data_IF_005355462391
#
_entry.id   IF_005355462391
#
_cell.length_a   1.000
_cell.length_b   1.000
_cell.length_c   1.000
_cell.angle_alpha   90.00
_cell.angle_beta   90.00
_cell.angle_gamma   90.00
#
_symmetry.space_group_name_H-M   'P 1'
#
loop_
_entity.id
_entity.type
_entity.pdbx_description
1 polymer ?
#
# COMPACT_ATOMS: atom_id res chain seq x y z
N UNK A 1 10.75 1.93 -20.75
CA UNK A 1 10.01 3.17 -20.73
C UNK A 1 10.42 4.44 -20.18
N UNK A 2 11.05 5.11 -20.41
CA UNK A 2 11.66 6.70 -20.23
C UNK A 2 10.56 7.11 -19.68
N UNK A 3 10.62 8.05 -18.91
CA UNK A 3 9.90 9.17 -18.20
C UNK A 3 8.71 10.12 -19.22
N UNK A 4 9.67 10.48 -19.94
CA UNK A 4 9.11 11.03 -21.27
C UNK A 4 7.90 10.39 -21.98
N UNK A 5 8.60 9.03 -22.16
CA UNK A 5 7.62 8.08 -23.20
C UNK A 5 6.23 7.99 -22.53
N UNK A 6 6.42 8.01 -21.19
CA UNK A 6 5.38 7.68 -20.26
C UNK A 6 4.28 8.38 -19.95
N UNK A 7 4.89 10.06 -20.23
CA UNK A 7 4.19 11.21 -19.78
C UNK A 7 3.18 11.40 -21.28
N UNK A 8 4.15 10.98 -22.39
CA UNK A 8 3.49 11.27 -23.76
C UNK A 8 1.81 9.97 -24.41
N UNK A 9 2.69 8.38 -23.99
CA UNK A 9 1.39 7.44 -23.99
C UNK A 9 0.35 8.29 -22.99
N UNK A 10 0.53 9.12 -21.61
CA UNK A 10 -0.86 8.89 -20.93
C UNK A 10 -1.63 10.63 -21.36
N UNK A 11 -0.68 11.29 -21.59
CA UNK A 11 -1.33 12.34 -22.37
C UNK A 11 -2.18 11.77 -23.73
N UNK A 12 -1.25 11.31 -24.50
CA UNK A 12 -2.16 10.68 -25.75
C UNK A 12 -3.08 9.75 -25.30
N UNK A 13 -3.16 9.23 -24.33
CA UNK A 13 -4.65 8.41 -23.73
C UNK A 13 -6.02 9.05 -23.44
N UNK A 14 -5.55 10.29 -22.71
CA UNK A 14 -5.98 11.55 -22.05
C UNK A 14 -6.81 11.62 -23.01
N UNK A 15 -5.67 12.29 -24.25
CA UNK A 15 -6.36 13.38 -25.24
C UNK A 15 -7.82 12.68 -26.21
N UNK A 16 -7.54 10.94 -26.16
CA UNK A 16 -8.78 9.84 -26.63
C UNK A 16 -9.97 10.28 -25.86
N UNK A 17 -9.52 10.12 -24.35
CA UNK A 17 -10.75 9.88 -23.64
C UNK A 17 -11.32 11.44 -23.86
N UNK A 18 -10.90 12.67 -23.93
CA UNK A 18 -11.50 13.84 -23.88
C UNK A 18 -12.46 13.79 -25.70
N UNK A 19 -11.80 13.50 -26.44
CA UNK A 19 -12.23 13.13 -27.43
C UNK A 19 -13.65 12.65 -27.73
N UNK A 20 -13.68 11.40 -26.74
CA UNK A 20 -14.52 10.43 -26.82
C UNK A 20 -15.86 10.79 -25.71
N UNK A 21 -15.54 11.46 -24.55
CA UNK A 21 -16.42 11.60 -23.47
C UNK A 21 -17.00 13.07 -23.96
N UNK A 22 -16.27 13.83 -24.35
CA UNK A 22 -16.43 15.34 -24.14
C UNK A 22 -16.54 15.77 -26.28
N UNK A 23 -15.75 16.55 -26.44
CA UNK A 23 -15.38 16.77 -28.03
C UNK A 23 -14.56 17.21 -28.55
N UNK A 24 -14.39 16.91 -29.58
CA UNK A 24 -12.62 17.59 -30.10
C UNK A 24 -12.11 19.06 -29.94
N UNK A 25 -13.64 19.72 -30.24
CA UNK A 25 -13.20 21.49 -29.80
C UNK A 25 -13.30 21.22 -28.40
N UNK A 26 -13.47 20.77 -27.24
CA UNK A 26 -12.91 21.15 -25.68
C UNK A 26 -11.46 20.76 -25.90
N UNK A 27 -11.22 19.29 -26.78
CA UNK A 27 -9.74 18.80 -26.75
C UNK A 27 -8.86 20.18 -27.34
N UNK A 28 -9.10 20.78 -28.14
CA UNK A 28 -8.46 21.48 -28.83
C UNK A 28 -8.32 22.46 -28.34
N UNK A 29 -9.18 23.28 -27.07
CA UNK A 29 -9.02 24.24 -26.24
C UNK A 29 -7.86 24.07 -25.07
N UNK A 30 -8.10 21.93 -24.96
CA UNK A 30 -6.95 22.01 -23.93
C UNK A 30 -5.32 22.25 -24.10
N UNK A 31 -5.52 21.86 -25.86
CA UNK A 31 -4.43 21.79 -26.22
C UNK A 31 -3.67 23.28 -26.22
N UNK A 32 -4.33 24.29 -26.60
CA UNK A 32 -3.79 25.39 -26.87
C UNK A 32 -3.72 26.29 -25.32
N UNK A 33 -4.56 25.62 -24.33
CA UNK A 33 -4.30 26.21 -23.05
C UNK A 33 -2.87 25.46 -22.56
N UNK A 34 -2.59 24.21 -22.98
CA UNK A 34 -1.57 23.29 -22.12
C UNK A 34 -0.38 24.35 -23.18
N UNK A 35 -0.39 24.25 -24.49
CA UNK A 35 0.67 25.41 -25.28
C UNK A 35 0.93 26.36 -24.92
N UNK A 36 0.02 27.74 -24.60
CA UNK A 36 0.21 28.49 -24.35
C UNK A 36 0.80 28.66 -22.72
N UNK A 37 0.83 27.96 -21.93
CA UNK A 37 1.25 27.93 -20.44
C UNK A 37 2.54 27.20 -20.71
N UNK A 38 3.06 26.15 -21.96
CA UNK A 38 4.11 26.11 -21.89
C UNK A 38 5.59 27.66 -22.36
N UNK A 39 4.61 28.00 -23.42
CA UNK A 39 5.17 29.40 -23.71
C UNK A 39 5.40 30.94 -22.47
N UNK A 40 4.71 30.60 -21.59
CA UNK A 40 4.53 31.51 -20.68
C UNK A 40 6.20 31.18 -19.76
N UNK A 41 6.78 29.92 -19.53
CA UNK A 41 7.46 29.37 -19.10
C UNK A 41 8.75 29.04 -19.81
N UNK A 42 8.80 29.61 -21.33
CA UNK A 42 9.93 30.12 -22.18
C UNK A 42 10.95 30.81 -21.24
N UNK A 43 12.25 30.43 -21.42
CA UNK A 43 13.94 31.32 -20.83
C UNK A 43 13.68 32.71 -21.86
N UNK A 44 12.72 32.61 -23.06
CA UNK A 44 12.90 34.12 -24.47
C UNK A 44 11.65 34.95 -23.71
N UNK A 45 11.91 35.86 -23.00
CA UNK A 45 11.34 37.25 -22.36
C UNK A 45 9.86 37.22 -23.37
N UNK A 46 9.80 37.80 -24.56
CA UNK A 46 8.51 38.10 -25.56
C UNK A 46 7.86 37.09 -25.71
N UNK A 47 8.61 35.72 -25.91
CA UNK A 47 7.68 34.63 -25.87
C UNK A 47 6.78 34.30 -24.80
N UNK A 48 7.36 33.95 -23.83
CA UNK A 48 6.58 34.23 -22.03
C UNK A 48 6.04 35.31 -22.18
N UNK A 49 6.15 36.32 -22.77
CA UNK A 49 4.93 37.73 -22.22
C UNK A 49 3.64 37.30 -23.60
N UNK A 50 3.95 36.61 -24.50
CA UNK A 50 3.39 36.45 -25.93
C UNK A 50 1.93 35.50 -25.02
N UNK A 51 2.58 33.92 -24.61
CA UNK A 51 2.19 33.03 -23.87
C UNK A 51 1.17 33.60 -23.04
N UNK A 52 1.80 34.28 -21.71
CA UNK A 52 0.85 34.43 -21.03
C UNK A 52 -0.54 35.40 -21.21
N UNK A 53 -0.03 36.19 -22.31
CA UNK A 53 -1.82 37.02 -22.84
C UNK A 53 -2.45 35.91 -23.22
N UNK A 54 -1.91 35.65 -24.19
CA UNK A 54 -2.64 34.64 -24.90
C UNK A 54 -3.48 33.64 -24.29
N UNK A 55 -2.92 33.13 -22.67
CA UNK A 55 -3.31 31.99 -21.80
C UNK A 55 -4.52 33.04 -20.77
N UNK A 56 -4.37 33.87 -21.01
CA UNK A 56 -5.28 35.10 -19.99
C UNK A 56 -6.45 35.06 -21.41
N UNK A 57 -6.03 35.31 -22.00
CA UNK A 57 -7.19 35.52 -23.48
C UNK A 57 -7.74 34.48 -23.58
N UNK A 58 -7.50 33.12 -23.69
CA UNK A 58 -7.79 31.73 -23.57
C UNK A 58 -9.10 31.44 -22.49
N UNK A 59 -8.39 31.86 -21.12
CA UNK A 59 -9.29 31.31 -19.64
C UNK A 59 -10.65 32.28 -19.67
N UNK A 60 -10.03 34.23 -20.36
CA UNK A 60 -11.01 34.34 -19.86
C UNK A 60 -12.57 34.31 -21.17
N UNK A 61 -11.95 33.91 -22.02
CA UNK A 61 -12.92 33.03 -22.91
C UNK A 61 -14.06 32.38 -22.78
N UNK A 62 -13.67 31.62 -21.94
CA UNK A 62 -13.99 30.36 -21.55
C UNK A 62 -15.48 30.17 -20.73
N UNK A 63 -16.61 29.88 -21.32
CA UNK A 63 -18.34 29.54 -20.78
C UNK A 63 -17.87 28.67 -19.41
N UNK A 64 -18.36 28.32 -18.54
CA UNK A 64 -18.76 28.18 -17.16
C UNK A 64 -18.06 26.26 -17.80
N UNK A 65 -18.98 25.69 -18.20
CA UNK A 65 -18.71 24.14 -18.27
C UNK A 65 -17.66 24.16 -19.47
N UNK A 66 -17.20 24.59 -20.38
CA UNK A 66 -15.78 24.40 -20.79
C UNK A 66 -14.70 24.64 -19.52
N UNK A 67 -14.98 26.15 -19.18
CA UNK A 67 -13.78 26.33 -17.85
C UNK A 67 -13.54 24.72 -16.85
N UNK A 68 -14.93 24.37 -16.44
CA UNK A 68 -14.97 23.14 -15.72
C UNK A 68 -14.51 21.70 -16.11
N UNK A 69 -14.66 21.50 -17.47
CA UNK A 69 -13.92 20.27 -17.91
C UNK A 69 -12.34 20.59 -18.00
N UNK A 70 -11.81 21.68 -18.21
CA UNK A 70 -10.59 22.30 -18.80
C UNK A 70 -9.80 21.77 -17.63
N UNK A 71 -10.59 22.64 -16.06
CA UNK A 71 -9.83 22.37 -15.15
C UNK A 71 -9.49 21.13 -14.80
N UNK A 72 -10.84 20.02 -15.06
CA UNK A 72 -10.53 18.96 -14.89
C UNK A 72 -9.72 18.03 -15.59
N UNK A 73 -9.79 18.14 -16.98
CA UNK A 73 -8.73 17.88 -17.90
C UNK A 73 -7.62 18.12 -16.93
N UNK A 74 -6.75 19.18 -16.65
CA UNK A 74 -5.11 19.35 -16.57
C UNK A 74 -5.30 18.47 -14.80
N UNK A 75 -6.40 18.97 -13.86
CA UNK A 75 -6.36 18.25 -12.75
C UNK A 75 -5.95 16.64 -12.93
N UNK A 76 -6.38 15.89 -13.96
CA UNK A 76 -6.64 14.09 -14.25
C UNK A 76 -4.62 14.79 -15.28
N UNK A 77 -4.43 15.07 -15.82
CA UNK A 77 -3.02 15.51 -16.74
C UNK A 77 -2.04 15.54 -15.52
N UNK A 78 -2.48 15.86 -14.70
CA UNK A 78 -1.04 16.36 -13.56
C UNK A 78 -1.24 14.90 -12.39
N UNK A 79 -2.34 14.22 -12.36
CA UNK A 79 -2.57 12.82 -11.36
C UNK A 79 -1.53 11.92 -12.40
N UNK A 80 -2.40 11.78 -13.95
CA UNK A 80 -0.94 11.00 -14.68
C UNK A 80 0.09 11.69 -14.72
N UNK A 81 0.81 12.60 -15.01
CA UNK A 81 1.92 12.85 -14.54
C UNK A 81 2.63 12.42 -13.36
N UNK A 82 1.86 13.10 -12.54
CA UNK A 82 2.98 12.02 -10.91
C UNK A 82 3.10 11.11 -10.46
N UNK A 83 1.98 10.27 -11.62
CA UNK A 83 1.89 8.74 -11.81
C UNK A 83 3.22 8.19 -12.30
N UNK A 84 3.87 9.06 -13.63
CA UNK A 84 4.24 8.85 -14.58
C UNK A 84 5.82 8.66 -14.22
N UNK A 85 6.32 10.32 -13.27
CA UNK A 85 7.32 10.24 -12.30
C UNK A 85 7.60 9.52 -11.69
N UNK A 86 6.86 8.80 -10.59
CA UNK A 86 6.53 7.97 -9.37
C UNK A 86 7.18 6.54 -9.91
N UNK A 87 6.40 5.99 -11.14
CA UNK A 87 7.08 5.08 -11.79
C UNK A 87 8.08 4.98 -12.40
N UNK A 88 8.70 5.94 -12.89
CA UNK A 88 10.17 6.14 -13.22
C UNK A 88 11.08 6.22 -12.52
N UNK A 89 10.57 6.88 -11.44
CA UNK A 89 11.86 6.95 -10.62
C UNK A 89 11.51 5.49 -9.49
N UNK A 90 11.15 4.55 -9.55
CA UNK A 90 11.28 3.54 -8.95
C UNK A 90 11.97 2.45 -10.16
N UNK A 91 11.43 2.97 -11.23
CA UNK A 91 12.85 1.94 -12.43
C UNK A 91 13.91 2.51 -12.23
N UNK A 92 14.35 3.86 -11.93
CA UNK A 92 15.77 4.23 -11.86
C UNK A 92 16.18 3.56 -10.43
N UNK A 93 15.38 3.44 -9.43
CA UNK A 93 16.15 3.24 -8.29
C UNK A 93 16.39 1.78 -8.50
N UNK A 94 15.23 0.73 -9.06
CA UNK A 94 15.54 -0.73 -9.71
C UNK A 94 16.81 -0.92 -10.38
N UNK A 95 17.21 0.35 -11.25
CA UNK A 95 17.81 0.13 -12.25
C UNK A 95 19.70 0.19 -11.60
N UNK A 96 19.61 0.90 -10.78
CA UNK A 96 20.95 1.32 -9.95
C UNK A 96 21.05 0.30 -9.03
N UNK A 97 19.53 -0.13 -8.44
CA UNK A 97 20.30 -1.56 -7.56
C UNK A 97 20.66 -2.56 -8.16
N UNK A 98 20.70 -2.95 -9.51
CA UNK A 98 21.00 -4.17 -10.70
C UNK A 98 22.21 -3.46 -10.85
N UNK A 99 22.72 -1.90 -10.92
CA UNK A 99 24.20 -2.13 -11.51
C UNK A 99 25.08 -2.05 -10.83
N UNK A 100 24.72 -1.72 -9.31
CA UNK A 100 25.39 -1.51 -8.01
C UNK A 100 25.64 -2.87 -7.58
N UNK A 101 24.79 -3.70 -7.91
CA UNK A 101 24.84 -4.69 -7.20
C UNK A 101 26.17 -5.51 -6.98
N UNK A 102 26.63 -5.96 -6.11
CA UNK A 102 26.19 -6.43 -4.60
C UNK A 102 26.68 -5.19 -3.71
N UNK A 103 26.92 -3.59 -4.17
CA UNK A 103 26.97 -2.77 -2.99
C UNK A 103 25.67 -2.10 -2.91
N UNK A 104 25.27 -1.57 -1.81
CA UNK A 104 24.51 -0.81 -1.35
C UNK A 104 23.56 0.06 -2.27
N UNK A 105 22.79 0.40 -2.31
CA UNK A 105 21.90 1.63 -3.29
C UNK A 105 22.29 2.71 -2.20
N UNK A 106 22.08 4.04 -2.61
CA UNK A 106 22.17 5.17 -1.66
C UNK A 106 21.10 5.46 -1.19
N UNK A 107 21.30 6.20 -0.02
CA UNK A 107 19.90 5.77 0.96
C UNK A 107 19.29 4.94 1.14
N UNK A 108 20.22 3.97 1.36
CA UNK A 108 19.47 2.28 1.61
C UNK A 108 19.89 2.29 3.00
N UNK A 109 18.83 1.16 3.96
CA UNK A 109 19.06 0.57 5.06
C UNK A 109 20.67 -0.28 5.57
N UNK A 110 20.89 -0.95 4.64
CA UNK A 110 22.10 -1.84 3.83
C UNK A 110 23.52 -0.72 3.75
N UNK A 111 22.80 0.62 2.77
CA UNK A 111 24.50 1.61 3.06
C UNK A 111 24.12 1.98 4.36
N UNK A 112 23.30 2.44 4.92
CA UNK A 112 23.31 2.92 6.41
C UNK A 112 24.29 2.54 7.63
N UNK A 113 24.33 0.98 7.19
CA UNK A 113 24.72 0.03 8.31
C UNK A 113 25.76 0.00 7.93
N UNK A 114 26.42 -0.35 6.66
CA UNK A 114 27.75 -0.27 6.13
C UNK A 114 28.91 1.12 6.53
N UNK A 115 28.21 1.81 6.62
CA UNK A 115 28.49 3.88 6.90
C UNK A 115 28.75 3.46 8.32
N UNK A 116 27.44 2.79 9.28
CA UNK A 116 28.20 2.69 10.71
C UNK A 116 29.20 1.63 11.15
N UNK A 117 29.48 0.88 10.34
CA UNK A 117 30.24 -0.36 10.48
C UNK A 117 32.34 0.18 9.78
N UNK A 118 31.77 1.09 8.47
CA UNK A 118 32.70 1.49 8.01
C UNK A 118 33.86 2.47 8.96
N UNK A 119 32.73 3.53 9.99
CA UNK A 119 32.87 4.71 10.97
C UNK A 119 33.39 3.72 12.15
N UNK A 120 33.73 2.59 12.39
CA UNK A 120 34.00 1.57 13.40
C UNK A 120 33.41 1.44 14.60
N UNK A 121 31.82 1.68 14.16
CA UNK A 121 30.97 1.35 15.28
C UNK A 121 31.15 -0.29 15.77
N UNK A 122 31.42 -0.61 16.66
CA UNK A 122 31.59 -1.64 17.42
C UNK A 122 29.91 -2.48 17.52
N UNK A 123 30.72 -3.58 18.33
CA UNK A 123 29.39 -4.87 18.13
C UNK A 123 28.18 -4.13 19.17
N UNK A 124 29.43 -3.96 20.27
CA UNK A 124 28.18 -3.41 21.89
C UNK A 124 27.37 -2.31 21.45
N UNK A 125 27.88 -1.35 21.02
CA UNK A 125 27.33 -0.17 20.54
C UNK A 125 26.11 0.04 19.43
N UNK A 126 26.83 -0.93 18.38
CA UNK A 126 25.43 -1.71 17.37
C UNK A 126 24.00 -2.42 18.69
N UNK A 127 24.26 -3.06 19.13
CA UNK A 127 23.64 -3.77 20.06
C UNK A 127 22.58 -2.78 20.74
N UNK A 128 23.24 -1.75 21.55
CA UNK A 128 22.61 -0.98 22.17
C UNK A 128 21.68 0.21 21.48
N UNK A 129 22.28 0.26 20.10
CA UNK A 129 21.56 1.15 19.01
C UNK A 129 20.22 0.30 18.50
N UNK A 130 20.33 -1.51 18.18
CA UNK A 130 19.16 -1.95 17.79
C UNK A 130 17.95 -1.83 18.78
N UNK A 131 18.56 -2.22 20.10
CA UNK A 131 18.08 -2.15 21.59
C UNK A 131 17.17 -1.02 21.91
N UNK A 132 17.57 0.40 21.21
CA UNK A 132 17.02 1.38 21.18
C UNK A 132 16.20 2.10 20.38
N UNK A 133 16.17 1.40 18.86
CA UNK A 133 15.44 2.02 17.65
C UNK A 133 14.57 1.48 17.84
N UNK A 134 13.59 3.04 17.85
CA UNK A 134 12.06 2.87 17.16
C UNK A 134 11.74 4.28 16.62
N UNK A 135 10.47 3.82 15.07
CA UNK A 135 9.90 4.71 14.88
C UNK A 135 8.28 4.23 15.10
N UNK A 136 7.94 5.29 14.90
CA UNK A 136 6.26 5.08 14.91
C UNK A 136 5.79 6.22 14.00
N UNK A 137 5.48 5.93 12.59
CA UNK A 137 4.83 6.57 11.30
C UNK A 137 3.38 6.69 11.88
N UNK A 138 3.32 8.01 12.10
CA UNK A 138 1.42 8.74 12.45
C UNK A 138 0.89 8.88 11.25
N UNK A 139 -0.29 8.13 10.72
CA UNK A 139 -0.99 8.62 9.89
C UNK A 139 -2.40 9.55 10.08
N UNK A 140 -1.95 10.66 9.63
CA UNK A 140 -2.78 11.73 9.79
C UNK A 140 -3.79 12.33 8.58
N UNK A 141 -5.05 12.88 8.54
CA UNK A 141 -6.24 12.82 7.43
C UNK A 141 -5.54 14.48 6.67
N UNK A 142 -5.57 14.03 5.53
CA UNK A 142 -5.35 15.35 4.66
C UNK A 142 -6.32 16.39 4.71
N UNK A 143 -5.95 17.36 4.92
CA UNK A 143 -7.07 18.38 4.58
C UNK A 143 -7.84 19.03 3.95
N UNK A 144 -7.46 18.94 2.74
CA UNK A 144 -7.35 19.58 1.13
C UNK A 144 -8.20 18.31 0.33
N UNK A 145 -6.97 17.09 0.38
CA UNK A 145 -6.46 16.27 -0.77
C UNK A 145 -7.02 14.58 -0.17
N UNK A 146 -8.02 14.43 0.52
CA UNK A 146 -8.22 13.23 0.97
C UNK A 146 -8.82 12.59 -0.62
N UNK A 147 -8.14 12.19 -1.46
CA UNK A 147 -8.86 11.14 -2.98
C UNK A 147 -9.53 10.12 -2.06
N UNK A 148 -10.51 10.06 -2.57
CA UNK A 148 -11.44 9.06 -3.17
C UNK A 148 -10.59 7.55 -2.79
N UNK A 149 -10.63 6.57 -2.29
CA UNK A 149 -10.42 5.11 -1.97
C UNK A 149 -10.55 5.13 -3.89
N UNK A 150 -11.18 5.15 -4.41
CA UNK A 150 -11.51 4.49 -5.52
C UNK A 150 -11.07 5.29 -6.67
N UNK A 151 -10.58 6.54 -6.52
CA UNK A 151 -9.23 7.13 -7.37
C UNK A 151 -8.08 6.71 -7.08
N UNK A 152 -7.57 6.53 -5.72
CA UNK A 152 -6.41 6.06 -5.00
C UNK A 152 -6.49 4.23 -6.24
N UNK A 153 -7.50 3.85 -5.87
CA UNK A 153 -6.90 2.51 -6.51
C UNK A 153 -7.13 2.40 -8.20
N UNK A 154 -7.25 3.16 -9.12
CA UNK A 154 -7.38 3.77 -10.43
C UNK A 154 -6.13 4.03 -10.86
N UNK A 155 -5.39 4.97 -9.91
CA UNK A 155 -4.25 5.47 -10.09
C UNK A 155 -3.08 4.75 -9.85
N UNK A 156 -3.31 3.46 -8.88
CA UNK A 156 -2.55 2.32 -8.52
C UNK A 156 -2.60 0.97 -9.73
N UNK A 157 -3.39 1.06 -10.51
CA UNK A 157 -4.31 0.17 -11.70
C UNK A 157 -3.10 0.89 -13.25
N UNK A 158 -3.35 2.14 -13.23
CA UNK A 158 -2.44 2.82 -13.92
C UNK A 158 -0.86 2.75 -14.13
N UNK A 159 -0.41 3.17 -12.36
CA UNK A 159 0.70 2.73 -12.30
C UNK A 159 1.41 1.23 -12.53
N UNK A 160 0.59 0.47 -12.47
CA UNK A 160 0.55 -1.15 -12.86
C UNK A 160 0.80 -1.12 -14.11
N UNK A 161 -0.09 -0.81 -14.96
CA UNK A 161 -0.16 -0.85 -16.44
C UNK A 161 1.38 -0.08 -17.39
N UNK A 162 1.64 1.14 -16.60
CA UNK A 162 3.08 1.57 -17.01
C UNK A 162 4.27 0.64 -16.63
N UNK A 163 4.47 -0.03 -15.37
CA UNK A 163 4.99 -1.25 -15.34
C UNK A 163 5.44 -2.10 -16.05
N UNK A 164 4.08 -2.43 -16.11
CA UNK A 164 3.93 -4.16 -17.01
C UNK A 164 4.25 -3.75 -18.66
N UNK A 165 3.97 -2.24 -19.02
CA UNK A 165 4.79 -1.69 -20.29
C UNK A 165 6.05 -1.23 -20.54
N UNK A 166 6.38 -1.20 -19.54
CA UNK A 166 8.16 -0.86 -19.14
C UNK A 166 8.93 -2.42 -18.98
N UNK A 167 8.06 -3.25 -18.79
CA UNK A 167 9.06 -4.52 -18.58
C UNK A 167 9.75 -5.41 -19.64
N UNK A 168 9.65 -4.43 -20.82
CA UNK A 168 10.62 -5.10 -22.15
C UNK A 168 10.21 -6.24 -22.54
N UNK A 169 9.19 -7.34 -22.22
CA UNK A 169 8.74 -8.35 -22.62
C UNK A 169 7.46 -9.24 -23.05
N UNK A 170 6.93 -8.06 -23.74
CA UNK A 170 5.20 -7.97 -24.17
C UNK A 170 5.31 -8.71 -25.75
N UNK A 171 4.38 -9.61 -25.65
CA UNK A 171 4.25 -10.30 -27.28
C UNK A 171 3.31 -8.54 -27.59
N UNK A 172 2.91 -8.20 -29.03
CA UNK A 172 2.53 -7.39 -29.41
C UNK A 172 1.05 -7.12 -29.02
N UNK A 173 0.65 -7.98 -28.89
CA UNK A 173 -0.95 -8.58 -28.28
C UNK A 173 -1.27 -8.55 -26.63
N UNK A 174 -0.24 -8.62 -26.34
CA UNK A 174 -0.16 -8.02 -24.94
C UNK A 174 0.06 -6.32 -24.71
N UNK A 175 1.01 -6.16 -25.41
CA UNK A 175 0.83 -4.31 -25.24
C UNK A 175 -0.34 -3.90 -25.57
N UNK A 176 -0.58 -4.30 -26.53
CA UNK A 176 -2.38 -4.01 -27.04
C UNK A 176 -3.22 -3.90 -25.88
N UNK A 177 -3.46 -5.18 -25.00
CA UNK A 177 -4.04 -5.53 -24.31
C UNK A 177 -4.04 -4.24 -22.84
N UNK A 178 -2.33 -4.21 -22.48
CA UNK A 178 -2.15 -3.13 -21.30
C UNK A 178 -2.75 -1.54 -21.72
N UNK A 179 -2.47 -1.32 -23.44
CA UNK A 179 -2.68 0.08 -23.58
C UNK A 179 -4.23 -0.07 -23.45
N UNK A 180 -5.26 -0.53 -23.83
CA UNK A 180 -6.44 -0.92 -23.65
C UNK A 180 -7.08 -0.71 -22.10
N UNK A 181 -6.46 -1.60 -21.40
CA UNK A 181 -6.42 -1.56 -19.78
C UNK A 181 -6.32 -0.20 -19.46
N UNK A 182 -5.34 0.33 -20.07
CA UNK A 182 -4.47 2.07 -19.33
C UNK A 182 -6.01 3.07 -19.72
N UNK A 183 -5.73 2.44 -20.97
CA UNK A 183 -7.27 3.66 -21.77
C UNK A 183 -8.71 3.99 -20.80
N UNK A 184 -9.21 2.68 -20.61
CA UNK A 184 -10.28 2.22 -19.51
C UNK A 184 -10.27 2.43 -18.52
N UNK A 185 -9.25 2.82 -17.64
CA UNK A 185 -8.54 3.31 -16.40
C UNK A 185 -9.14 4.73 -16.21
N UNK A 186 -8.32 5.31 -17.43
CA UNK A 186 -8.18 6.60 -17.59
C UNK A 186 -9.67 6.98 -17.68
N UNK A 187 -10.32 6.24 -18.77
CA UNK A 187 -11.88 6.85 -18.97
C UNK A 187 -12.60 6.95 -17.98
N UNK A 188 -12.39 5.55 -17.30
CA UNK A 188 -13.48 5.42 -15.70
C UNK A 188 -12.74 6.58 -14.76
N UNK A 189 -11.72 6.65 -14.25
CA UNK A 189 -11.11 7.67 -13.57
C UNK A 189 -11.75 9.46 -13.87
N UNK A 190 -12.00 9.55 -15.09
CA UNK A 190 -12.23 10.70 -16.16
C UNK A 190 -13.82 10.61 -15.84
N UNK A 191 -14.37 10.10 -15.75
CA UNK A 191 -15.99 9.46 -15.39
C UNK A 191 -16.35 9.66 -13.70
N UNK A 192 -15.19 9.43 -13.11
CA UNK A 192 -15.86 9.35 -11.55
C UNK A 192 -15.37 10.59 -11.04
N UNK A 193 -16.62 11.12 -10.58
CA UNK A 193 -16.84 12.21 -10.28
C UNK A 193 -16.02 12.98 -8.84
N UNK A 194 -15.56 14.43 -9.18
CA UNK A 194 -13.97 15.05 -8.73
C UNK A 194 -14.88 15.35 -7.47
N UNK A 195 -15.85 16.18 -7.74
CA UNK A 195 -16.79 16.85 -7.13
C UNK A 195 -16.75 15.98 -5.59
N UNK A 196 -16.53 16.38 -4.36
CA UNK A 196 -17.11 15.57 -2.83
C UNK A 196 -18.46 16.62 -3.18
N UNK A 197 -19.62 15.76 -3.21
CA UNK A 197 -21.02 15.99 -3.31
C UNK A 197 -21.25 16.15 -1.57
N UNK A 198 -20.47 16.26 -0.63
CA UNK A 198 -20.59 15.87 0.08
C UNK A 198 -19.46 16.42 1.29
N UNK A 199 -18.98 16.85 2.68
CA UNK A 199 -17.76 16.85 3.19
C UNK A 199 -17.45 15.37 4.02
N UNK A 200 -16.45 14.72 3.51
CA UNK A 200 -15.60 13.12 4.42
C UNK A 200 -16.55 13.50 5.85
N UNK A 201 -16.92 12.40 6.32
CA UNK A 201 -16.92 11.71 7.26
C UNK A 201 -15.64 11.32 7.87
N UNK A 202 -15.25 11.14 9.22
CA UNK A 202 -14.25 10.75 9.85
C UNK A 202 -13.95 9.49 9.63
N UNK A 203 -15.04 8.37 9.90
CA UNK A 203 -15.13 7.55 8.65
C UNK A 203 -14.57 7.09 7.40
N UNK A 204 -14.72 8.16 6.71
CA UNK A 204 -14.34 7.79 5.25
C UNK A 204 -12.76 8.00 5.45
N UNK A 205 -12.18 8.96 5.77
CA UNK A 205 -11.06 9.11 6.34
C UNK A 205 -10.28 7.78 7.20
N UNK A 206 -10.71 7.10 8.01
CA UNK A 206 -10.21 6.04 8.49
C UNK A 206 -10.28 4.88 7.79
N UNK A 207 -11.26 5.26 6.86
CA UNK A 207 -11.04 4.02 5.66
C UNK A 207 -9.99 4.36 4.62
N UNK A 208 -9.82 5.08 4.44
CA UNK A 208 -8.73 5.83 3.42
C UNK A 208 -7.31 5.79 3.88
N UNK A 209 -6.73 5.71 5.32
CA UNK A 209 -5.96 5.48 5.80
C UNK A 209 -5.62 3.76 6.13
N UNK A 210 -6.80 2.72 6.37
CA UNK A 210 -7.07 1.70 6.09
C UNK A 210 -6.96 0.87 4.99
N UNK A 211 -7.26 1.68 4.03
CA UNK A 211 -6.90 1.20 2.18
C UNK A 211 -5.35 1.00 2.64
N UNK A 212 -4.85 2.45 2.49
CA UNK A 212 -2.92 2.24 2.40
C UNK A 212 -2.24 1.11 3.67
N UNK A 213 -2.55 0.73 4.42
CA UNK A 213 -2.14 0.12 5.27
C UNK A 213 -2.64 -1.88 4.79
N UNK A 214 -3.65 -1.52 4.38
CA UNK A 214 -3.60 -3.16 3.74
C UNK A 214 -3.22 -3.52 1.99
N UNK A 215 -3.18 -2.12 1.69
CA UNK A 215 -2.64 -2.16 0.38
C UNK A 215 -0.85 -2.07 0.01
N UNK A 216 -0.57 -1.42 0.72
CA UNK A 216 1.02 -0.81 1.03
C UNK A 216 1.39 -1.39 2.10
N UNK A 217 1.37 -1.13 2.88
CA UNK A 217 2.22 -1.23 4.73
C UNK A 217 2.00 -2.66 4.76
N UNK A 218 1.15 -3.33 4.77
CA UNK A 218 1.16 -4.82 5.21
C UNK A 218 2.05 -5.85 4.42
N UNK A 219 2.35 -5.19 3.09
CA UNK A 219 3.68 -5.68 2.63
C UNK A 219 4.72 -5.42 2.52
N UNK A 220 4.98 -3.73 2.48
CA UNK A 220 6.22 -3.15 2.73
C UNK A 220 6.51 -3.27 4.15
N UNK A 221 5.92 -3.30 5.14
CA UNK A 221 6.77 -3.17 6.54
C UNK A 221 7.56 -4.50 6.64
N UNK A 222 6.98 -6.05 6.37
CA UNK A 222 7.99 -7.24 6.74
C UNK A 222 9.25 -6.69 5.93
N UNK A 223 9.26 -6.43 4.32
CA UNK A 223 10.36 -6.06 3.49
C UNK A 223 11.38 -5.20 4.58
N UNK A 224 11.26 -4.14 5.15
CA UNK A 224 12.10 -3.28 5.85
C UNK A 224 12.56 -4.20 7.38
N UNK A 225 11.38 -4.65 7.56
CA UNK A 225 12.46 -5.45 8.87
C UNK A 225 13.46 -6.93 8.48
N UNK A 226 13.22 -7.11 7.20
CA UNK A 226 14.06 -8.32 6.09
C UNK A 226 15.11 -7.32 6.03
N UNK A 227 15.13 -6.20 5.51
CA UNK A 227 16.30 -5.48 4.89
C UNK A 227 16.98 -5.21 5.93
N UNK A 228 16.60 -4.86 6.99
CA UNK A 228 17.59 -4.38 8.48
C UNK A 228 18.01 -5.78 9.23
N UNK A 229 17.05 -7.09 9.09
CA UNK A 229 18.05 -7.74 9.61
C UNK A 229 19.19 -8.56 8.77
N UNK A 230 18.95 -8.52 7.13
CA UNK A 230 20.22 -8.81 5.82
C UNK A 230 21.38 -8.05 6.33
N UNK A 231 21.18 -6.42 6.76
CA UNK A 231 22.08 -5.73 6.69
C UNK A 231 23.04 -5.72 7.81
N UNK A 232 22.61 -6.07 9.10
CA UNK A 232 22.70 -6.08 10.43
C UNK A 232 23.48 -7.57 10.33
N UNK A 233 23.17 -8.53 9.66
CA UNK A 233 23.69 -10.01 9.41
C UNK A 233 25.15 -10.06 8.87
N UNK A 234 25.22 -9.09 7.76
CA UNK A 234 25.76 -8.86 7.32
C UNK A 234 27.24 -8.07 7.95
N UNK A 235 26.85 -7.17 8.32
CA UNK A 235 28.10 -6.17 8.75
C UNK A 235 27.98 -6.63 10.02
N UNK A 236 27.18 -7.15 11.29
CA UNK A 236 27.67 -7.83 12.41
C UNK A 236 26.76 -9.00 12.50
N UNK A 237 27.49 -10.48 11.95
CA UNK A 237 26.77 -11.17 11.87
C UNK A 237 26.57 -12.00 13.38
N UNK A 238 24.99 -12.41 13.23
CA UNK A 238 24.49 -13.13 15.03
C UNK A 238 23.87 -11.95 15.78
N UNK A 239 24.35 -10.84 15.50
CA UNK A 239 22.93 -9.59 15.66
C UNK A 239 21.95 -9.75 15.02
N UNK A 240 20.82 -9.68 15.84
CA UNK A 240 19.06 -9.82 15.44
C UNK A 240 18.37 -8.39 16.13
N UNK A 241 17.31 -8.10 15.86
CA UNK A 241 16.28 -6.90 15.58
C UNK A 241 15.85 -8.00 16.56
N UNK A 242 15.74 -7.68 18.55
CA UNK A 242 14.70 -8.69 19.06
C UNK A 242 13.32 -7.83 19.28
N UNK A 243 12.87 -6.52 19.00
CA UNK A 243 11.76 -6.19 18.90
C UNK A 243 10.97 -4.86 18.28
N UNK A 244 9.58 -4.54 17.83
CA UNK A 244 9.47 -4.25 16.31
C UNK A 244 9.55 -2.53 16.56
N UNK A 245 10.91 -2.76 15.88
CA UNK A 245 11.64 -1.38 15.46
C UNK A 245 10.56 -0.13 14.56
N UNK A 246 9.79 -0.49 13.84
CA UNK A 246 8.99 0.07 13.00
C UNK A 246 7.67 -0.17 13.50
N UNK A 247 6.60 1.11 13.80
CA UNK A 247 5.25 0.28 13.92
C UNK A 247 4.11 1.83 13.21
N UNK A 248 3.18 1.34 13.37
CA UNK A 248 2.31 2.47 12.69
C UNK A 248 1.16 2.70 13.54
N UNK A 249 1.09 4.12 13.30
CA UNK A 249 0.23 4.92 14.68
C UNK A 249 -0.98 5.30 13.55
N UNK A 250 -2.12 6.08 14.06
CA UNK A 250 -3.00 6.57 13.56
C UNK A 250 -3.88 8.08 14.24
N UNK A 251 -4.05 8.85 13.49
CA UNK A 251 -5.08 10.35 14.23
C UNK A 251 -6.37 9.81 14.08
N UNK A 252 -6.32 9.33 13.17
CA UNK A 252 -7.97 9.55 11.61
C UNK A 252 -9.08 8.39 12.76
N UNK A 253 -9.75 9.47 13.39
CA UNK A 253 -10.91 8.87 14.17
C UNK A 253 -11.04 8.62 15.49
N UNK A 254 -9.74 9.52 16.25
CA UNK A 254 -8.99 9.40 17.12
C UNK A 254 -9.13 11.26 17.67
N UNK A 255 -9.04 12.05 16.65
CA UNK A 255 -8.36 13.27 16.84
C UNK A 255 -9.34 13.86 16.97
N UNK A 256 -10.01 14.45 18.27
CA UNK A 256 -11.02 15.23 18.71
C UNK A 256 -10.48 16.72 18.80
N UNK A 257 -9.66 17.27 18.72
CA UNK A 257 -9.15 18.49 18.92
C UNK A 257 -9.68 19.22 17.94
N UNK A 258 -10.14 20.40 18.24
CA UNK A 258 -11.39 20.93 17.44
C UNK A 258 -12.56 20.36 16.43
N UNK A 259 -12.16 18.81 16.14
CA UNK A 259 -13.31 18.52 15.79
C UNK A 259 -15.06 17.74 16.23
N UNK A 260 -15.98 18.29 16.33
CA UNK A 260 -16.76 17.67 16.84
C UNK A 260 -17.44 16.28 16.53
N UNK A 261 -17.25 16.42 15.12
CA UNK A 261 -17.50 14.97 14.35
C UNK A 261 -16.64 13.85 14.63
N UNK A 262 -15.57 13.58 15.57
CA UNK A 262 -14.86 12.68 16.34
C UNK A 262 -15.82 12.21 17.62
N UNK A 263 -16.71 12.05 17.51
CA UNK A 263 -17.43 10.94 19.00
C UNK A 263 -17.02 9.77 19.46
N UNK A 264 -17.36 8.98 20.37
CA UNK A 264 -17.17 8.27 21.30
C UNK A 264 -17.32 6.82 20.39
N UNK A 265 -18.50 6.76 19.28
CA UNK A 265 -19.12 5.78 18.43
C UNK A 265 -17.81 6.15 17.33
N UNK A 266 -17.81 6.86 16.39
CA UNK A 266 -16.80 7.24 15.61
C UNK A 266 -15.21 6.24 16.18
N UNK A 267 -14.65 6.69 16.89
CA UNK A 267 -13.60 6.04 17.73
C UNK A 267 -13.82 4.54 18.19
N UNK A 268 -14.95 4.20 18.77
CA UNK A 268 -14.96 2.94 18.44
C UNK A 268 -15.35 2.11 17.09
N UNK A 269 -16.23 2.47 16.05
CA UNK A 269 -15.83 1.76 14.55
C UNK A 269 -14.73 1.91 14.18
N UNK A 270 -14.02 2.98 15.14
CA UNK A 270 -11.85 3.18 14.14
C UNK A 270 -11.72 1.87 14.34
N UNK A 271 -11.81 1.57 15.99
CA UNK A 271 -10.94 0.45 16.39
C UNK A 271 -11.76 -0.67 15.67
N UNK A 272 -13.04 -1.05 15.72
CA UNK A 272 -13.44 -2.37 14.77
C UNK A 272 -12.59 -2.17 13.35
N UNK A 273 -13.01 -1.01 12.64
CA UNK A 273 -12.22 -1.19 11.34
C UNK A 273 -10.85 -1.58 11.50
N UNK A 274 -10.41 -1.06 12.21
CA UNK A 274 -8.73 -1.53 12.39
C UNK A 274 -8.61 -2.68 12.68
N UNK A 275 -9.41 -3.55 13.54
CA UNK A 275 -9.42 -4.89 14.06
C UNK A 275 -9.87 -5.50 12.82
N UNK A 276 -10.91 -4.97 12.02
CA UNK A 276 -11.39 -5.87 11.06
C UNK A 276 -10.25 -6.33 9.31
N UNK A 277 -9.75 -5.19 9.52
CA UNK A 277 -8.34 -5.39 8.75
C UNK A 277 -7.19 -6.37 9.02
N UNK A 278 -6.97 -5.96 10.37
CA UNK A 278 -5.57 -7.10 11.27
C UNK A 278 -6.07 -8.08 10.74
N UNK A 279 -7.35 -8.86 11.48
CA UNK A 279 -7.87 -9.84 11.10
C UNK A 279 -7.93 -10.89 9.76
N UNK A 280 -8.35 -9.74 9.11
CA UNK A 280 -8.79 -10.21 7.88
C UNK A 280 -7.27 -10.45 7.29
N UNK A 281 -6.20 -10.07 7.19
CA UNK A 281 -5.42 -9.62 6.39
C UNK A 281 -4.61 -11.08 7.11
N UNK A 282 -4.32 -11.27 8.68
CA UNK A 282 -3.77 -12.45 8.61
C UNK A 282 -4.30 -13.98 8.58
N UNK A 283 -5.69 -13.92 8.71
CA UNK A 283 -6.27 -15.14 8.15
C UNK A 283 -6.26 -15.24 7.01
N UNK A 284 -6.42 -14.34 5.75
CA UNK A 284 -5.47 -14.89 4.62
C UNK A 284 -4.40 -15.50 4.43
N UNK A 285 -3.00 -14.44 5.09
CA UNK A 285 -1.84 -14.93 4.67
C UNK A 285 -1.43 -16.76 5.95
N UNK A 286 -2.55 -16.84 6.66
CA UNK A 286 -2.34 -18.28 7.08
C UNK A 286 -3.41 -19.09 6.53
N UNK A 287 -4.47 -18.51 5.93
CA UNK A 287 -4.99 -19.47 5.24
C UNK A 287 -4.16 -19.80 3.75
N UNK A 288 -3.02 -18.88 3.16
CA UNK A 288 -2.26 -18.93 2.27
C UNK A 288 -0.87 -20.06 2.39
N UNK A 289 -0.70 -19.54 3.78
CA UNK A 289 0.39 -20.87 4.31
C UNK A 289 0.03 -22.16 4.82
N UNK A 290 -1.16 -22.61 4.98
CA UNK A 290 -1.62 -23.41 5.07
C UNK A 290 -1.89 -24.37 4.33
N UNK A 291 -2.46 -24.03 2.84
CA UNK A 291 -2.15 -24.51 1.56
C UNK A 291 -0.49 -24.85 0.81
N UNK A 292 0.10 -23.91 1.57
CA UNK A 292 1.74 -23.83 1.06
C UNK A 292 2.53 -24.92 1.94
N UNK A 293 2.35 -24.97 2.87
CA UNK A 293 3.57 -25.61 4.13
C UNK A 293 2.58 -27.10 4.12
N UNK A 294 2.98 -27.90 2.89
CA UNK A 294 2.70 -29.23 3.60
C UNK A 294 3.48 -30.11 3.44
N UNK A 295 4.23 -29.79 4.86
CA UNK A 295 5.00 -30.93 5.52
C UNK A 295 4.98 -31.82 6.41
N UNK A 296 5.82 -33.11 6.10
CA UNK A 296 5.21 -33.99 6.71
C UNK A 296 6.05 -34.52 7.65
N UNK A 297 5.45 -34.58 9.01
CA UNK A 297 6.19 -34.73 10.67
C UNK A 297 6.95 -36.37 10.39
N UNK A 298 6.97 -37.33 9.30
CA UNK A 298 8.26 -38.28 9.03
C UNK A 298 8.79 -37.47 8.50
N UNK A 299 9.22 -36.05 7.97
CA UNK A 299 10.20 -35.28 7.82
C UNK A 299 10.70 -34.11 8.72
N UNK A 300 10.18 -33.64 8.71
CA UNK A 300 9.83 -32.61 9.95
C UNK A 300 9.01 -32.67 10.74
N UNK A 301 9.65 -33.35 11.99
CA UNK A 301 8.84 -33.85 13.29
C UNK A 301 8.56 -32.55 13.98
N UNK A 302 7.05 -32.75 14.26
CA UNK A 302 6.32 -31.29 15.18
C UNK A 302 6.73 -31.07 16.53
N UNK A 303 7.49 -29.86 16.67
CA UNK A 303 8.16 -30.03 18.34
C UNK A 303 6.85 -30.30 19.03
N UNK A 304 7.30 -30.65 20.53
CA UNK A 304 6.16 -31.19 21.45
C UNK A 304 5.24 -29.84 21.97
N UNK A 305 6.08 -28.66 21.82
CA UNK A 305 5.39 -27.43 22.26
C UNK A 305 3.74 -27.10 20.95
N UNK A 306 4.23 -27.38 20.18
CA UNK A 306 2.91 -27.87 19.32
C UNK A 306 2.06 -29.21 18.78
N UNK A 307 2.72 -30.08 19.26
CA UNK A 307 1.85 -31.19 19.66
C UNK A 307 0.74 -31.03 20.97
N UNK A 308 1.33 -30.40 22.08
CA UNK A 308 0.90 -29.95 23.06
C UNK A 308 -0.33 -28.95 22.44
N UNK A 309 -0.19 -27.94 22.04
CA UNK A 309 -1.30 -27.24 22.00
C UNK A 309 -2.45 -27.62 20.96
N UNK A 310 -2.11 -28.79 20.14
CA UNK A 310 -2.66 -29.11 18.90
C UNK A 310 -3.89 -30.39 19.87
N UNK A 311 -3.45 -31.22 21.03
CA UNK A 311 -4.03 -31.80 21.68
C UNK A 311 -4.67 -30.66 22.86
N UNK A 312 -4.55 -29.76 23.22
CA UNK A 312 -5.42 -28.95 24.22
C UNK A 312 -6.43 -28.04 23.21
N UNK A 313 -6.88 -28.36 21.80
CA UNK A 313 -7.52 -27.33 20.94
C UNK A 313 -9.07 -28.34 21.25
N UNK A 314 -9.97 -27.71 21.08
CA UNK A 314 -11.17 -28.28 21.20
C UNK A 314 -11.35 -29.19 19.73
N UNK A 315 -13.05 -30.25 19.72
CA UNK A 315 -13.17 -30.18 19.03
C UNK A 315 -12.72 -29.59 17.16
N UNK A 316 -12.51 -30.32 16.54
CA UNK A 316 -11.84 -29.64 14.99
C UNK A 316 -13.25 -29.02 14.43
N UNK A 317 -12.93 -27.67 13.74
CA UNK A 317 -13.81 -27.56 13.16
C UNK A 317 -14.02 -28.23 11.57
N UNK A 318 -15.37 -28.04 11.30
CA UNK A 318 -15.47 -29.36 9.96
C UNK A 318 -14.68 -28.90 8.74
N UNK A 319 -13.80 -27.42 8.50
CA UNK A 319 -12.70 -27.62 7.37
C UNK A 319 -11.45 -28.34 8.04
N UNK A 320 -11.17 -28.00 9.05
CA UNK A 320 -10.05 -28.32 9.70
C UNK A 320 -9.67 -29.74 9.98
N UNK A 321 -11.35 -30.16 9.97
CA UNK A 321 -11.29 -32.01 10.48
C UNK A 321 -11.10 -32.48 9.09
N UNK A 322 -11.73 -32.06 7.88
CA UNK A 322 -11.24 -32.66 6.23
C UNK A 322 -10.08 -32.45 6.08
N UNK A 323 -9.32 -31.56 6.48
CA UNK A 323 -7.85 -31.03 6.38
C UNK A 323 -7.07 -32.11 6.76
N UNK A 324 -7.32 -32.60 8.35
CA UNK A 324 -6.69 -33.37 9.32
C UNK A 324 -7.06 -35.22 7.99
N UNK A 325 -8.05 -35.12 7.56
CA UNK A 325 -8.88 -36.73 7.28
C UNK A 325 -7.84 -36.74 5.71
N UNK A 326 -7.37 -35.75 5.46
CA UNK A 326 -6.98 -35.68 3.73
C UNK A 326 -5.59 -35.73 4.06
N UNK A 327 -4.83 -34.96 4.91
CA UNK A 327 -3.71 -34.73 4.99
C UNK A 327 -3.31 -35.22 6.49
N UNK A 328 -3.12 -36.24 7.04
CA UNK A 328 -3.46 -36.81 8.30
C UNK A 328 -1.33 -37.07 9.21
N UNK A 329 -0.50 -36.65 7.96
CA UNK A 329 1.04 -36.64 7.98
C UNK A 329 1.14 -34.61 8.46
N UNK A 330 0.49 -33.89 7.78
CA UNK A 330 0.93 -32.42 7.88
C UNK A 330 0.26 -31.61 8.47
N UNK A 331 0.81 -32.15 9.89
CA UNK A 331 0.43 -31.51 11.05
C UNK A 331 0.31 -29.57 11.12
N UNK A 332 1.90 -29.21 10.32
CA UNK A 332 1.67 -27.37 10.33
C UNK A 332 0.32 -26.64 9.37
N UNK A 333 -0.18 -28.07 8.16
CA UNK A 333 -1.06 -27.12 7.73
C UNK A 333 -2.18 -27.20 8.30
N UNK A 334 -2.32 -28.30 9.53
CA UNK A 334 -3.66 -28.07 10.36
C UNK A 334 -3.48 -27.13 11.38
N UNK A 335 -2.49 -26.86 11.82
CA UNK A 335 -2.53 -25.65 12.55
C UNK A 335 -2.41 -24.56 12.29
N UNK A 336 -1.96 -24.07 10.66
CA UNK A 336 -2.30 -23.08 10.21
C UNK A 336 -3.81 -22.69 9.70
N UNK A 337 -3.99 -23.78 9.75
CA UNK A 337 -6.10 -23.56 9.78
C UNK A 337 -6.54 -23.53 10.48
N UNK A 338 -6.28 -23.71 11.75
CA UNK A 338 -6.48 -24.17 12.90
C UNK A 338 -6.60 -22.62 13.35
N UNK A 339 -5.17 -21.80 13.33
CA UNK A 339 -5.31 -20.64 13.88
C UNK A 339 -5.97 -19.65 12.67
N UNK A 340 -6.21 -20.03 11.60
CA UNK A 340 -7.14 -18.98 10.57
C UNK A 340 -8.43 -19.30 10.74
N UNK A 341 -8.80 -20.29 11.79
CA UNK A 341 -10.37 -20.34 11.92
C UNK A 341 -10.62 -19.51 13.25
N UNK A 342 -9.65 -19.69 14.55
CA UNK A 342 -9.65 -19.17 15.34
C UNK A 342 -10.06 -17.02 14.61
N UNK A 343 -9.28 -16.84 14.35
CA UNK A 343 -8.88 -15.43 13.45
C UNK A 343 -10.61 -15.10 13.08
N UNK A 344 -11.31 -16.26 12.11
CA UNK A 344 -12.46 -16.10 11.31
C UNK A 344 -13.50 -16.31 12.46
N UNK A 345 -13.18 -16.95 13.94
CA UNK A 345 -14.43 -16.87 15.16
C UNK A 345 -14.44 -15.66 15.58
N UNK A 346 -12.96 -14.89 15.72
CA UNK A 346 -12.45 -13.66 16.41
C UNK A 346 -13.22 -12.72 15.47
N UNK A 347 -13.45 -12.54 14.12
CA UNK A 347 -14.06 -11.55 12.93
C UNK A 347 -15.41 -11.16 13.41
N UNK A 348 -16.11 -12.20 14.02
CA UNK A 348 -17.38 -12.22 14.42
C UNK A 348 -17.77 -11.83 15.60
N UNK A 349 -17.06 -11.44 16.31
CA UNK A 349 -17.17 -10.47 17.28
C UNK A 349 -17.88 -9.03 17.11
N UNK A 350 -18.84 -8.55 18.34
CA UNK A 350 -19.20 -7.66 18.36
C UNK A 350 -18.34 -6.23 18.81
N UNK A 351 -17.49 -5.85 18.70
CA UNK A 351 -16.68 -5.40 18.88
C UNK A 351 -16.81 -4.17 19.51
N UNK A 352 -17.84 -3.44 18.55
CA UNK A 352 -18.27 -2.11 19.10
C UNK A 352 -18.82 -1.55 20.05
N UNK A 353 -20.23 -3.04 19.97
CA UNK A 353 -20.84 -2.91 21.62
C UNK A 353 -20.14 -3.02 22.67
N UNK A 354 -19.13 -4.03 22.56
CA UNK A 354 -18.21 -4.33 23.63
C UNK A 354 -18.18 -3.47 24.06
N UNK A 355 -17.11 -2.32 23.27
CA UNK A 355 -15.54 -1.11 23.13
C UNK A 355 -16.90 -0.34 24.30
N UNK A 356 -18.28 -0.04 23.12
CA UNK A 356 -19.32 1.06 23.99
C UNK A 356 -19.64 0.71 25.66
N UNK A 357 -19.61 -0.64 25.84
CA UNK A 357 -20.09 -1.46 27.42
C UNK A 357 -18.47 -0.93 27.67
N UNK A 358 -19.17 -1.17 29.71
CA UNK A 358 -18.30 -0.86 30.89
C UNK A 358 -18.57 -2.68 31.30
N UNK A 359 -19.07 -3.53 30.56
CA UNK A 359 -19.30 -4.91 30.89
C UNK A 359 -17.95 -5.31 30.81
N UNK A 360 -16.88 -6.35 31.46
CA UNK A 360 -15.98 -6.74 31.26
C UNK A 360 -16.41 -7.81 30.15
N UNK A 361 -15.15 -7.51 29.01
CA UNK A 361 -14.94 -9.14 27.94
C UNK A 361 -13.86 -9.26 27.51
N UNK A 362 -13.74 -10.65 27.33
CA UNK A 362 -11.99 -11.30 27.04
C UNK A 362 -12.39 -11.44 25.75
N UNK A 363 -11.36 -11.12 25.20
CA UNK A 363 -11.02 -10.92 23.53
C UNK A 363 -11.07 -12.31 23.15
N UNK A 364 -11.17 -12.82 22.52
CA UNK A 364 -11.69 -13.94 21.49
C UNK A 364 -10.15 -14.73 20.83
N UNK A 365 -9.44 -13.94 20.33
CA UNK A 365 -7.64 -14.10 20.18
C UNK A 365 -7.44 -12.89 20.62
N UNK A 366 -6.14 -13.12 20.94
CA UNK A 366 -4.30 -11.88 21.46
C UNK A 366 -3.61 -12.43 20.00
N UNK A 367 -2.84 -11.03 19.85
CA UNK A 367 -1.62 -11.27 18.98
C UNK A 367 -0.77 -12.71 19.65
N UNK A 368 -0.50 -12.68 21.15
CA UNK A 368 0.70 -14.05 21.55
C UNK A 368 -0.25 -15.28 21.21
N UNK A 369 -1.77 -15.42 20.82
CA UNK A 369 -2.40 -16.85 20.57
C UNK A 369 -1.60 -17.12 19.35
N UNK A 370 -1.42 -16.65 18.58
CA UNK A 370 -0.95 -16.63 17.18
C UNK A 370 0.76 -16.82 17.12
N UNK A 371 1.16 -16.05 18.04
CA UNK A 371 2.86 -15.46 17.69
C UNK A 371 3.31 -16.98 18.40
N UNK A 372 3.25 -17.51 19.30
CA UNK A 372 3.74 -18.49 20.11
C UNK A 372 3.55 -19.65 18.59
N UNK A 373 2.47 -20.21 18.51
CA UNK A 373 2.52 -21.33 17.70
C UNK A 373 3.85 -20.78 16.01
N UNK A 374 3.13 -19.71 15.48
CA UNK A 374 3.40 -19.14 14.49
C UNK A 374 5.60 -19.31 14.79
N UNK A 375 5.71 -18.88 15.60
CA UNK A 375 7.28 -18.55 16.25
C UNK A 375 8.01 -20.19 16.25
N UNK A 376 6.97 -21.24 16.68
CA UNK A 376 7.69 -22.19 17.19
C UNK A 376 7.32 -23.30 15.59
N UNK A 377 6.66 -22.82 14.45
CA UNK A 377 6.80 -23.54 13.39
C UNK A 377 8.06 -22.81 12.77
N UNK A 378 8.46 -21.33 12.59
CA UNK A 378 9.40 -20.74 12.14
C UNK A 378 10.44 -21.48 12.61
N UNK A 379 10.67 -21.85 13.53
CA UNK A 379 12.12 -22.66 14.45
C UNK A 379 12.13 -24.12 14.34
N UNK A 380 11.18 -24.64 13.76
CA UNK A 380 11.02 -26.25 13.18
C UNK A 380 11.14 -26.32 11.96
N UNK A 381 10.92 -24.73 11.43
CA UNK A 381 10.88 -25.52 9.19
C UNK A 381 12.46 -24.86 9.34
N UNK A 382 13.29 -26.17 8.20
CA UNK A 382 14.49 -25.98 7.76
C UNK A 382 14.79 -24.43 6.60
#
# INVERSE_FOLDING_TARGET
MDLSEAIHLLGDLLGKVLVEQESAGLFAIEERVRTQAKARRSSDSQEAETGAQALAEEIAGLDQESAWVIACAFALYFDLVNTAEDTSRMNVLRKEAIEKAPEPVHDSIDEAVQLLKASGLTREQMTALLDSLHIELVLTAHPTEARRRTVLSKIMRIAEGLRALGSGQLLPREQERWLQALHGEITTLWLTDRARSAQPTPADEVRTALYFVGQIFWTALPQLYEMLNEAVEKYYPGLKMNHPWLKMASWMGGDRDGNPNVTADVTAETFHLHRGLAVENHRAALQDLSRRLSLSDAFVPLPEGLQDWLDRRPALPAHSARIQARYPHEPYRLILSLLAHDLAEASQDDMKSRLLSSAPHTARVRSADLAGPLEAIAAAVP
#
